data_IF_910337495620
#
_entry.id   IF_910337495620
#
_cell.length_a   1.000
_cell.length_b   1.000
_cell.length_c   1.000
_cell.angle_alpha   90.00
_cell.angle_beta   90.00
_cell.angle_gamma   90.00
#
_symmetry.space_group_name_H-M   'P 1'
#
loop_
_entity.id
_entity.type
_entity.pdbx_description
1 polymer ?
#
# COMPACT_ATOMS: atom_id res chain seq x y z
N UNK A 1 15.52 -61.67 -53.92
CA UNK A 1 14.56 -61.36 -53.74
C UNK A 1 13.57 -61.58 -52.92
N UNK A 2 13.55 -60.64 -51.73
CA UNK A 2 12.52 -60.19 -50.40
C UNK A 2 12.75 -59.40 -49.66
N UNK A 3 12.36 -58.13 -49.78
CA UNK A 3 12.20 -57.09 -49.34
C UNK A 3 10.93 -57.56 -47.84
N UNK A 4 10.73 -57.83 -46.83
CA UNK A 4 9.50 -57.91 -45.94
C UNK A 4 9.53 -56.42 -45.42
N UNK A 5 8.56 -56.06 -46.05
CA UNK A 5 7.95 -54.61 -45.64
C UNK A 5 7.17 -55.01 -44.30
N UNK A 6 7.91 -54.37 -43.00
CA UNK A 6 7.13 -54.45 -41.59
C UNK A 6 5.84 -53.73 -42.01
N UNK A 7 4.40 -54.35 -41.69
CA UNK A 7 3.31 -53.15 -41.96
C UNK A 7 3.52 -52.12 -40.46
N UNK A 8 3.73 -51.24 -40.66
CA UNK A 8 3.70 -50.09 -39.65
C UNK A 8 1.47 -49.32 -39.15
N UNK A 9 1.37 -50.56 -38.04
CA UNK A 9 0.40 -50.24 -37.20
C UNK A 9 0.37 -48.87 -36.52
N UNK A 10 -0.02 -48.25 -37.42
CA UNK A 10 -0.39 -46.58 -36.68
C UNK A 10 -1.72 -46.85 -35.59
N UNK A 11 -0.69 -46.79 -34.63
CA UNK A 11 -1.82 -46.32 -33.15
C UNK A 11 -3.02 -45.88 -33.30
N UNK A 12 -3.91 -46.64 -33.54
CA UNK A 12 -5.40 -45.65 -33.91
C UNK A 12 -5.33 -44.52 -32.48
N UNK A 13 -4.70 -44.79 -31.54
CA UNK A 13 -4.66 -43.59 -30.27
C UNK A 13 -4.28 -42.12 -30.27
N UNK A 14 -3.40 -42.54 -31.27
CA UNK A 14 -2.16 -41.52 -31.34
C UNK A 14 -2.88 -39.90 -31.90
N UNK A 15 -3.93 -39.75 -32.81
CA UNK A 15 -4.72 -38.90 -32.58
C UNK A 15 -5.35 -38.43 -31.82
N UNK A 16 -6.10 -39.44 -30.91
CA UNK A 16 -7.11 -39.11 -29.63
C UNK A 16 -6.12 -38.55 -28.48
N UNK A 17 -4.82 -38.69 -28.22
CA UNK A 17 -3.78 -38.42 -27.43
C UNK A 17 -3.78 -37.26 -27.82
N UNK A 18 -2.90 -36.81 -28.89
CA UNK A 18 -2.57 -35.60 -29.54
C UNK A 18 -4.30 -34.47 -29.25
N UNK A 19 -5.38 -34.75 -29.57
CA UNK A 19 -6.83 -34.00 -29.17
C UNK A 19 -6.94 -33.74 -27.19
N UNK A 20 -6.71 -35.04 -26.81
CA UNK A 20 -6.85 -34.78 -25.49
C UNK A 20 -5.57 -34.13 -24.58
N UNK A 21 -4.07 -34.44 -25.38
CA UNK A 21 -3.04 -33.22 -25.05
C UNK A 21 -3.29 -31.62 -25.30
N UNK A 22 -4.23 -31.65 -26.77
CA UNK A 22 -4.71 -29.82 -26.99
C UNK A 22 -5.62 -29.45 -26.40
N UNK A 23 -6.76 -30.27 -25.91
CA UNK A 23 -7.99 -29.83 -25.09
C UNK A 23 -6.98 -29.63 -23.52
N UNK A 24 -5.85 -30.77 -22.79
CA UNK A 24 -5.59 -30.01 -21.66
C UNK A 24 -4.72 -28.73 -21.88
N UNK A 25 -4.23 -28.57 -23.15
CA UNK A 25 -3.51 -27.00 -22.80
C UNK A 25 -4.36 -26.00 -23.43
N UNK A 26 -5.47 -26.56 -23.66
CA UNK A 26 -6.61 -25.19 -23.86
C UNK A 26 -7.11 -24.96 -22.98
N UNK A 27 -7.60 -26.08 -21.48
CA UNK A 27 -7.63 -25.94 -20.12
C UNK A 27 -6.93 -25.13 -19.35
N UNK A 28 -5.50 -24.78 -19.99
CA UNK A 28 -4.53 -23.84 -19.17
C UNK A 28 -4.36 -22.76 -19.56
N UNK A 29 -5.05 -22.06 -20.63
CA UNK A 29 -5.07 -20.88 -21.40
C UNK A 29 -6.20 -20.06 -21.36
N UNK A 30 -6.86 -20.86 -20.36
CA UNK A 30 -8.35 -20.08 -19.78
C UNK A 30 -8.30 -20.75 -18.73
N UNK A 31 -7.31 -20.06 -17.65
CA UNK A 31 -8.48 -19.42 -16.20
C UNK A 31 -9.22 -18.44 -16.23
N UNK A 32 -10.46 -18.88 -17.01
CA UNK A 32 -11.31 -18.12 -16.77
C UNK A 32 -12.07 -18.10 -15.75
N UNK A 33 -12.03 -16.83 -14.99
CA UNK A 33 -12.87 -16.54 -13.61
C UNK A 33 -14.49 -17.18 -13.67
N UNK A 34 -14.38 -18.28 -13.08
CA UNK A 34 -16.19 -18.26 -13.10
C UNK A 34 -16.72 -17.22 -12.61
N UNK A 35 -18.09 -17.46 -13.13
CA UNK A 35 -18.89 -16.19 -13.65
C UNK A 35 -19.34 -15.80 -11.79
N UNK A 36 -19.07 -16.79 -10.99
CA UNK A 36 -18.88 -15.95 -9.59
C UNK A 36 -17.43 -15.86 -9.25
N UNK A 37 -16.65 -15.28 -9.61
CA UNK A 37 -15.18 -14.94 -9.62
C UNK A 37 -15.30 -13.81 -9.90
N UNK A 38 -15.70 -13.36 -11.46
CA UNK A 38 -15.95 -12.25 -12.19
C UNK A 38 -16.89 -11.34 -10.95
N UNK A 39 -17.88 -11.95 -10.50
CA UNK A 39 -18.83 -11.04 -9.66
C UNK A 39 -18.41 -10.68 -8.07
N UNK A 40 -17.64 -11.83 -7.79
CA UNK A 40 -16.59 -11.65 -6.45
C UNK A 40 -15.29 -10.74 -6.88
N UNK A 41 -15.27 -10.42 -8.25
CA UNK A 41 -13.89 -9.58 -8.62
C UNK A 41 -14.40 -8.15 -8.64
N UNK A 42 -15.48 -8.18 -9.47
CA UNK A 42 -16.02 -6.68 -9.72
C UNK A 42 -16.40 -6.23 -7.78
N UNK A 43 -17.33 -7.14 -7.38
CA UNK A 43 -17.58 -6.22 -5.62
C UNK A 43 -16.80 -5.90 -4.98
N UNK A 44 -15.05 -6.66 -5.04
CA UNK A 44 -14.66 -6.52 -4.09
C UNK A 44 -13.40 -5.26 -4.71
N UNK A 45 -13.48 -4.95 -5.88
CA UNK A 45 -12.65 -4.05 -6.57
C UNK A 45 -13.12 -2.68 -6.60
N UNK A 46 -14.98 -2.92 -6.99
CA UNK A 46 -15.97 -1.56 -6.53
C UNK A 46 -15.66 -1.55 -5.28
N UNK A 47 -15.70 -2.69 -3.71
CA UNK A 47 -15.43 -1.92 -2.04
C UNK A 47 -14.36 -0.85 -1.97
N UNK A 48 -13.18 -1.65 -3.06
CA UNK A 48 -11.72 -0.87 -2.34
C UNK A 48 -11.87 0.61 -3.26
N UNK A 49 -12.13 0.53 -4.40
CA UNK A 49 -11.98 1.61 -5.18
C UNK A 49 -13.61 2.60 -4.13
N UNK A 50 -14.61 2.61 -3.64
CA UNK A 50 -15.38 3.31 -3.05
C UNK A 50 -14.38 3.77 -1.51
N UNK A 51 -13.87 2.68 -0.89
CA UNK A 51 -13.33 2.90 0.57
C UNK A 51 -11.94 3.93 0.04
N UNK A 52 -10.97 3.89 -1.19
CA UNK A 52 -10.08 4.77 -1.54
C UNK A 52 -10.62 6.00 -1.52
N UNK A 53 -11.58 6.33 -2.37
CA UNK A 53 -12.19 7.50 -3.32
C UNK A 53 -12.59 8.19 -2.01
N UNK A 54 -12.82 7.78 -0.46
CA UNK A 54 -13.59 8.49 0.92
C UNK A 54 -12.20 8.74 1.70
N UNK A 55 -11.01 7.89 1.24
CA UNK A 55 -9.49 7.77 1.67
C UNK A 55 -8.94 8.71 1.16
N UNK A 56 -9.06 9.18 0.15
CA UNK A 56 -8.74 10.32 -0.91
C UNK A 56 -9.13 11.79 -0.53
N UNK A 57 -10.80 11.34 -0.46
CA UNK A 57 -11.56 12.55 0.22
C UNK A 57 -11.55 13.43 1.51
N UNK A 58 -10.87 12.47 2.26
CA UNK A 58 -10.47 13.07 3.65
C UNK A 58 -9.44 13.04 4.22
N UNK A 59 -8.42 13.03 3.20
CA UNK A 59 -6.95 13.29 2.89
C UNK A 59 -6.60 14.57 2.23
N UNK A 60 -7.58 15.08 1.23
CA UNK A 60 -7.68 16.56 0.35
C UNK A 60 -8.14 17.81 1.28
N UNK A 61 -8.16 16.87 2.48
CA UNK A 61 -9.24 17.94 3.64
C UNK A 61 -7.99 18.25 4.63
N UNK A 62 -7.23 17.55 4.75
CA UNK A 62 -6.11 17.32 5.76
C UNK A 62 -5.07 18.52 5.67
N UNK A 63 -5.26 19.48 6.57
CA UNK A 63 -3.87 20.89 6.30
C UNK A 63 -2.61 20.00 6.97
N UNK A 64 -1.83 19.70 6.00
CA UNK A 64 -0.42 18.97 6.60
C UNK A 64 0.48 19.83 7.43
N UNK A 65 0.49 21.63 7.09
CA UNK A 65 1.19 22.40 7.60
C UNK A 65 0.76 22.53 9.05
N UNK A 66 -0.03 22.65 9.74
CA UNK A 66 -0.77 22.46 10.89
C UNK A 66 -0.88 20.67 11.63
N UNK A 67 -0.20 20.44 11.94
CA UNK A 67 -0.10 19.35 12.69
C UNK A 67 -0.82 19.29 14.21
N UNK A 68 -0.91 20.13 14.67
CA UNK A 68 -1.53 20.54 16.24
C UNK A 68 -3.19 20.55 15.90
N UNK A 69 -3.93 21.23 14.47
CA UNK A 69 -5.50 21.17 14.23
C UNK A 69 -5.86 20.17 14.32
N UNK A 70 -6.85 19.89 15.10
CA UNK A 70 -8.18 19.21 15.47
C UNK A 70 -8.41 18.53 14.36
N UNK A 71 -9.30 19.57 13.60
CA UNK A 71 -10.06 19.17 12.90
C UNK A 71 -8.95 17.79 11.01
N UNK A 72 -7.57 18.37 11.13
CA UNK A 72 -6.65 18.01 10.38
C UNK A 72 -6.75 16.62 11.31
N UNK A 73 -6.12 16.36 12.33
CA UNK A 73 -6.05 15.18 13.08
C UNK A 73 -7.67 14.24 12.41
N UNK A 74 -8.39 14.46 13.05
CA UNK A 74 -9.83 13.78 12.55
C UNK A 74 -10.30 13.65 11.08
N UNK A 75 -9.74 14.02 10.68
CA UNK A 75 -9.65 14.01 8.94
C UNK A 75 -8.35 13.11 8.29
N UNK A 76 -7.47 12.92 8.69
CA UNK A 76 -5.91 11.99 9.04
C UNK A 76 -6.08 10.70 9.54
N UNK A 77 -7.44 11.08 10.24
CA UNK A 77 -7.63 9.50 11.17
C UNK A 77 -8.88 8.45 10.17
N UNK A 78 -9.61 9.26 9.67
CA UNK A 78 -11.27 9.31 8.65
C UNK A 78 -10.17 8.74 7.43
N UNK A 79 -9.17 9.20 6.85
CA UNK A 79 -8.54 8.80 5.84
C UNK A 79 -7.86 7.43 5.72
N UNK A 80 -6.49 7.00 7.14
CA UNK A 80 -5.80 6.32 7.05
C UNK A 80 -7.33 4.85 7.59
N UNK A 81 -7.94 5.18 8.63
CA UNK A 81 -9.03 4.22 8.36
C UNK A 81 -9.38 3.41 7.20
N UNK A 82 -9.70 4.49 6.26
CA UNK A 82 -10.17 3.71 4.92
C UNK A 82 -9.90 3.15 4.53
N UNK A 83 -8.03 3.49 4.07
CA UNK A 83 -7.06 2.69 3.51
C UNK A 83 -7.05 1.58 3.94
N UNK A 84 -6.80 1.53 5.57
CA UNK A 84 -6.92 0.01 5.96
C UNK A 84 -7.98 -0.83 5.95
N UNK A 85 -8.92 -0.35 6.00
CA UNK A 85 -10.13 -0.61 5.66
C UNK A 85 -10.12 -1.52 4.03
N UNK A 86 -9.65 -0.71 3.38
CA UNK A 86 -9.40 -1.37 1.94
C UNK A 86 -8.25 -2.11 1.77
N UNK A 87 -6.93 -2.24 2.09
CA UNK A 87 -6.21 -3.39 2.63
C UNK A 87 -6.77 -4.45 2.82
N UNK A 88 -7.24 -4.32 4.01
CA UNK A 88 -8.00 -5.76 4.46
C UNK A 88 -9.28 -6.17 3.88
N UNK A 89 -10.07 -5.41 3.12
CA UNK A 89 -10.26 -5.95 1.73
C UNK A 89 -9.65 -6.64 0.56
N UNK A 90 -8.34 -5.95 0.57
CA UNK A 90 -7.69 -6.68 -0.72
C UNK A 90 -6.90 -8.09 -0.23
N UNK A 91 -6.74 -7.85 0.84
CA UNK A 91 -5.60 -8.76 1.41
C UNK A 91 -6.28 -10.23 1.71
N UNK A 92 -7.95 -9.78 2.17
CA UNK A 92 -8.90 -11.01 2.53
C UNK A 92 -9.28 -11.69 1.49
N UNK A 93 -8.99 -11.37 0.13
CA UNK A 93 -9.91 -11.88 -1.10
C UNK A 93 -8.64 -12.25 -2.27
N UNK A 94 -7.99 -13.37 -1.74
CA UNK A 94 -6.77 -13.56 -2.75
C UNK A 94 -6.95 -13.84 -4.00
N UNK A 95 -8.22 -14.13 -4.60
CA UNK A 95 -9.07 -14.25 -6.00
C UNK A 95 -8.49 -12.83 -6.68
N UNK A 96 -8.85 -11.62 -6.02
CA UNK A 96 -8.50 -10.14 -6.76
C UNK A 96 -7.46 -10.14 -7.24
N UNK A 97 -6.22 -10.55 -6.82
CA UNK A 97 -4.72 -11.02 -7.50
C UNK A 97 -5.07 -11.31 -9.11
N UNK A 98 -5.87 -12.84 -9.12
CA UNK A 98 -5.43 -13.05 -10.17
C UNK A 98 -7.03 -12.49 -11.68
N UNK A 99 -8.33 -11.44 -11.21
CA UNK A 99 -8.41 -10.63 -11.55
C UNK A 99 -8.18 -9.88 -11.67
N UNK A 100 -7.06 -8.88 -11.32
CA UNK A 100 -6.96 -7.73 -11.09
C UNK A 100 -5.68 -7.50 -12.45
N UNK A 101 -4.67 -8.84 -12.21
CA UNK A 101 -3.54 -9.11 -12.35
C UNK A 101 -2.48 -8.82 -11.49
N UNK A 102 -1.96 -9.97 -11.08
CA UNK A 102 -0.75 -9.62 -10.38
C UNK A 102 -0.20 -8.45 -9.72
N UNK A 103 0.76 -7.55 -11.30
CA UNK A 103 1.35 -6.25 -11.00
C UNK A 103 0.72 -5.39 -10.93
N UNK A 104 -0.78 -5.37 -11.22
CA UNK A 104 -1.77 -4.07 -10.68
C UNK A 104 -2.06 -4.43 -9.53
N UNK A 105 -2.66 -5.40 -9.03
CA UNK A 105 -2.67 -5.56 -7.61
C UNK A 105 -1.26 -5.47 -6.60
N UNK A 106 -0.58 -5.48 -7.25
CA UNK A 106 0.92 -5.12 -6.17
C UNK A 106 0.40 -3.84 -6.31
N UNK A 107 0.85 -3.04 -7.32
CA UNK A 107 0.78 -1.75 -7.38
C UNK A 107 0.03 -0.81 -6.28
N UNK A 108 -1.71 -1.86 -6.50
CA UNK A 108 -2.49 -1.33 -5.86
C UNK A 108 -2.42 -1.40 -4.39
N UNK A 109 -1.71 -2.17 -3.63
CA UNK A 109 -1.11 -2.56 -2.50
C UNK A 109 -0.28 -1.36 -1.88
N UNK A 110 0.65 -1.34 -2.35
CA UNK A 110 2.01 -0.19 -2.39
C UNK A 110 1.47 0.98 -2.17
N UNK A 111 0.47 1.30 -2.99
CA UNK A 111 -0.04 2.75 -3.68
C UNK A 111 -1.11 2.83 -1.92
N UNK A 112 -1.96 2.17 -1.63
CA UNK A 112 -2.61 1.87 -0.73
C UNK A 112 -2.05 2.24 0.72
N UNK A 113 -0.77 1.31 1.24
CA UNK A 113 0.33 1.33 1.94
C UNK A 113 1.42 2.54 2.14
N UNK A 114 1.64 3.26 0.62
CA UNK A 114 2.22 5.03 1.46
C UNK A 114 1.09 5.37 1.69
N UNK A 115 -0.19 5.81 1.54
CA UNK A 115 -0.73 6.68 2.06
C UNK A 115 -1.35 6.25 3.36
N UNK A 116 -1.65 4.96 3.38
CA UNK A 116 -1.70 4.70 4.97
C UNK A 116 -0.67 4.70 5.69
N UNK A 117 0.53 4.66 5.14
CA UNK A 117 2.11 4.89 6.32
C UNK A 117 2.27 6.15 6.81
N UNK A 118 2.15 7.27 5.72
CA UNK A 118 2.34 8.64 5.79
C UNK A 118 1.12 9.26 6.58
N UNK A 119 -0.14 8.78 6.77
CA UNK A 119 -1.21 9.34 7.49
C UNK A 119 -0.89 8.37 9.07
N UNK A 120 -0.47 7.36 9.08
CA UNK A 120 0.21 6.90 10.14
C UNK A 120 1.46 7.90 10.90
N UNK A 121 2.03 8.04 9.85
CA UNK A 121 3.27 8.83 10.62
C UNK A 121 3.05 10.17 11.71
N UNK A 122 2.00 11.06 9.88
CA UNK A 122 1.59 12.68 10.41
C UNK A 122 0.44 12.63 12.13
N UNK A 123 0.10 11.27 12.18
CA UNK A 123 -0.70 10.85 13.41
C UNK A 123 0.62 11.05 14.86
N UNK A 124 1.64 9.95 14.59
CA UNK A 124 2.25 9.99 15.57
C UNK A 124 3.61 10.76 15.47
N UNK A 125 3.97 11.66 14.55
CA UNK A 125 4.12 12.96 14.89
C UNK A 125 3.75 14.16 15.27
N UNK A 126 2.25 14.14 15.05
CA UNK A 126 1.35 15.48 15.76
C UNK A 126 1.42 14.83 17.18
N UNK A 127 1.14 13.48 17.72
CA UNK A 127 0.97 13.01 18.86
C UNK A 127 2.91 12.99 20.01
N UNK A 128 3.65 13.24 19.30
CA UNK A 128 5.18 13.26 19.57
C UNK A 128 5.04 14.87 19.64
N UNK A 129 5.27 15.83 18.72
CA UNK A 129 5.19 17.34 18.89
C UNK A 129 4.19 17.73 20.05
N UNK A 130 3.22 17.56 20.73
CA UNK A 130 2.41 17.31 21.87
C UNK A 130 3.43 16.88 23.11
N UNK A 131 3.93 15.68 22.83
CA UNK A 131 4.85 15.77 24.35
C UNK A 131 6.02 16.33 24.37
N UNK A 132 6.27 16.94 23.44
CA UNK A 132 7.82 17.89 23.15
C UNK A 132 7.34 19.39 24.14
N UNK A 133 6.21 19.78 23.68
CA UNK A 133 5.23 20.80 24.13
C UNK A 133 4.91 20.78 25.78
N UNK A 134 4.95 19.66 26.04
CA UNK A 134 4.55 19.25 27.60
C UNK A 134 5.91 18.74 28.29
N UNK A 135 6.87 18.65 27.78
CA UNK A 135 8.07 18.10 28.07
C UNK A 135 8.46 19.55 29.04
N UNK A 136 8.70 20.66 28.35
CA UNK A 136 9.01 22.01 29.34
C UNK A 136 9.11 22.29 30.71
N UNK A 137 7.42 21.69 30.99
CA UNK A 137 6.85 21.90 31.93
C UNK A 137 7.27 20.74 33.19
N UNK A 138 8.08 20.11 33.25
CA UNK A 138 8.09 18.50 34.00
C UNK A 138 9.50 19.03 34.66
N UNK A 139 9.66 18.35 35.75
CA UNK A 139 10.79 18.58 36.78
C UNK A 139 12.09 17.45 36.20
N UNK A 140 13.56 18.21 35.83
CA UNK A 140 14.32 17.35 35.33
C UNK A 140 14.59 15.73 35.29
N UNK A 141 14.37 15.08 35.97
CA UNK A 141 14.48 13.74 36.22
C UNK A 141 13.56 13.33 34.74
N UNK A 142 12.00 13.68 34.57
CA UNK A 142 10.91 13.46 34.19
C UNK A 142 11.76 14.27 32.85
N UNK A 143 12.07 15.44 32.51
CA UNK A 143 12.20 15.76 31.05
C UNK A 143 13.19 15.33 30.61
N UNK A 144 14.16 14.52 31.23
CA UNK A 144 15.19 13.29 30.86
C UNK A 144 14.86 12.42 30.14
N UNK A 145 14.10 11.65 31.14
CA UNK A 145 13.49 10.54 30.47
C UNK A 145 12.16 10.57 29.00
N UNK A 146 11.43 11.85 28.92
CA UNK A 146 10.48 12.41 27.75
C UNK A 146 11.24 12.73 26.87
N UNK A 147 12.13 13.64 26.80
CA UNK A 147 13.41 13.93 25.67
C UNK A 147 14.06 12.78 25.13
N UNK A 148 14.34 11.93 25.81
CA UNK A 148 15.31 10.35 25.34
C UNK A 148 14.06 9.82 24.93
N UNK A 149 12.90 9.59 24.85
CA UNK A 149 11.83 9.17 24.38
C UNK A 149 11.48 9.82 23.11
N UNK A 150 11.25 10.76 23.17
CA UNK A 150 10.98 11.83 22.15
C UNK A 150 11.71 11.68 21.20
N UNK A 151 13.00 11.84 21.53
CA UNK A 151 14.34 11.71 20.35
C UNK A 151 14.09 10.19 19.80
N UNK A 152 13.95 9.26 20.45
CA UNK A 152 13.63 7.85 19.80
C UNK A 152 12.68 7.99 18.91
N UNK A 153 11.37 8.55 18.91
CA UNK A 153 10.31 8.79 18.45
C UNK A 153 10.42 9.26 17.28
N UNK A 154 10.63 10.11 17.19
CA UNK A 154 11.87 11.22 15.63
C UNK A 154 12.54 9.98 15.54
N UNK A 155 13.57 9.34 15.56
CA UNK A 155 14.21 8.72 14.96
C UNK A 155 13.93 7.47 14.32
N UNK A 156 12.76 7.06 15.23
CA UNK A 156 11.70 5.79 14.31
C UNK A 156 10.88 6.26 13.09
N UNK A 157 10.43 7.33 13.15
CA UNK A 157 9.48 8.10 12.24
C UNK A 157 10.55 8.39 11.07
N UNK A 158 11.84 9.38 11.07
CA UNK A 158 12.60 9.63 10.35
C UNK A 158 13.21 8.39 9.30
N UNK A 159 13.11 7.03 9.89
CA UNK A 159 13.12 5.89 9.17
C UNK A 159 12.40 5.44 8.53
N UNK A 160 11.00 5.31 8.95
CA UNK A 160 9.75 5.46 8.71
C UNK A 160 9.41 6.33 7.62
N UNK A 161 9.87 7.53 7.48
CA UNK A 161 9.48 8.02 6.34
C UNK A 161 10.41 7.92 5.18
N UNK A 162 11.31 7.29 5.39
CA UNK A 162 12.40 6.77 4.27
C UNK A 162 12.41 5.77 3.31
N UNK A 163 11.41 4.76 3.79
CA UNK A 163 11.50 3.59 4.00
C UNK A 163 9.83 3.99 3.02
N UNK A 164 9.05 5.13 3.16
CA UNK A 164 7.86 5.41 2.67
C UNK A 164 8.32 5.80 1.61
N UNK A 165 8.88 6.94 1.47
CA UNK A 165 9.59 7.61 0.04
C UNK A 165 10.46 6.70 -0.78
N UNK A 166 10.73 5.70 -0.43
CA UNK A 166 11.60 4.47 -1.19
C UNK A 166 10.63 4.28 -2.18
N UNK A 167 9.28 3.25 -1.12
CA UNK A 167 8.07 2.41 -1.77
C UNK A 167 7.58 3.27 -2.40
N UNK A 168 7.26 4.53 -2.20
CA UNK A 168 6.54 5.90 -3.41
C UNK A 168 7.05 6.06 -4.66
N UNK A 169 8.64 5.56 -4.72
CA UNK A 169 9.47 6.13 -5.91
C UNK A 169 9.67 4.57 -6.28
N UNK A 170 9.48 3.46 -6.06
CA UNK A 170 9.50 2.22 -6.70
C UNK A 170 7.94 2.13 -7.36
N UNK A 171 7.01 2.62 -7.31
CA UNK A 171 6.22 2.53 -7.42
C UNK A 171 5.85 3.06 -9.27
N UNK A 172 5.47 2.36 -9.84
CA UNK A 172 5.02 2.32 -11.58
C UNK A 172 3.75 3.11 -11.18
N UNK A 173 3.81 4.97 -11.51
CA UNK A 173 2.98 6.06 -11.29
C UNK A 173 2.26 6.04 -12.55
N UNK A 174 2.64 5.17 -13.72
CA UNK A 174 1.68 4.61 -15.34
C UNK A 174 0.70 3.85 -14.39
N UNK A 175 0.51 2.81 -13.39
CA UNK A 175 -0.56 2.42 -12.89
C UNK A 175 -1.60 2.53 -11.78
N UNK A 176 -1.04 4.17 -11.70
CA UNK A 176 -2.06 4.45 -10.50
C UNK A 176 -3.05 4.46 -10.99
N UNK A 177 -4.25 4.42 -10.68
CA UNK A 177 -5.89 5.34 -11.01
C UNK A 177 -5.64 6.67 -11.03
N UNK A 178 -6.23 7.29 -12.28
CA UNK A 178 -5.71 8.82 -12.06
C UNK A 178 -6.97 9.28 -11.68
N UNK A 179 -8.01 8.59 -11.16
CA UNK A 179 -8.59 9.53 -9.92
C UNK A 179 -7.84 9.45 -8.74
N UNK A 180 -6.99 8.94 -8.29
CA UNK A 180 -6.18 8.55 -6.97
C UNK A 180 -4.76 9.42 -7.04
N UNK A 181 -4.52 9.81 -8.14
CA UNK A 181 -3.34 9.96 -8.39
C UNK A 181 -2.66 11.54 -7.87
N UNK A 182 -3.58 12.64 -7.96
CA UNK A 182 -3.97 13.48 -7.07
C UNK A 182 -3.58 13.55 -5.32
N UNK A 183 -4.09 12.58 -4.67
CA UNK A 183 -3.90 12.01 -3.52
C UNK A 183 -2.32 11.79 -3.51
N UNK A 184 -1.96 10.83 -3.97
CA UNK A 184 -0.74 10.27 -4.00
C UNK A 184 0.29 11.11 -4.57
N UNK A 185 0.17 12.09 -5.01
CA UNK A 185 0.95 12.80 -5.21
C UNK A 185 1.51 14.44 -4.20
N UNK A 186 0.29 14.27 -3.48
CA UNK A 186 -0.26 14.89 -2.26
C UNK A 186 0.84 14.25 -1.14
N UNK A 187 0.70 12.93 -1.13
CA UNK A 187 1.84 12.03 -0.24
C UNK A 187 3.28 12.09 -0.34
N UNK A 188 3.59 12.32 -1.40
CA UNK A 188 4.77 11.83 -2.20
C UNK A 188 5.56 13.37 -1.65
N UNK A 189 4.76 14.48 -2.03
CA UNK A 189 5.40 15.61 -1.79
C UNK A 189 5.34 16.12 -0.80
N UNK A 190 4.36 15.57 0.46
CA UNK A 190 4.78 15.92 2.10
C UNK A 190 6.24 15.18 2.86
N UNK A 191 6.17 13.74 2.29
CA UNK A 191 6.98 12.93 3.12
C UNK A 191 8.61 13.81 2.90
N UNK A 192 8.74 14.71 2.05
CA UNK A 192 9.87 15.21 2.01
C UNK A 192 10.38 16.38 3.24
N UNK A 193 8.53 16.81 3.28
CA UNK A 193 8.89 18.22 4.01
C UNK A 193 8.59 17.62 5.48
N UNK A 194 7.42 16.74 5.57
CA UNK A 194 7.96 15.47 7.20
C UNK A 194 9.07 15.23 7.13
N UNK A 195 10.06 14.34 6.48
CA UNK A 195 11.41 14.47 6.72
C UNK A 195 12.54 15.53 7.15
N UNK A 196 12.68 16.50 6.51
CA UNK A 196 12.93 18.05 7.30
C UNK A 196 12.69 18.17 8.14
N UNK A 197 11.22 18.19 8.84
CA UNK A 197 10.89 18.57 9.58
C UNK A 197 11.39 17.68 11.10
N UNK A 198 11.39 16.58 11.01
CA UNK A 198 11.89 15.47 11.62
C UNK A 198 13.61 15.57 11.86
N UNK A 199 14.38 16.05 10.85
CA UNK A 199 15.31 16.34 11.01
C UNK A 199 15.88 17.86 11.91
N UNK A 200 15.02 18.42 11.84
CA UNK A 200 15.42 19.95 12.36
C UNK A 200 14.54 19.35 13.94
N UNK A 201 13.52 19.61 14.57
CA UNK A 201 13.22 18.71 15.35
C UNK A 201 14.42 18.20 16.10
N UNK A 202 15.08 17.11 15.61
CA UNK A 202 15.73 16.27 16.13
C UNK A 202 17.06 16.78 16.73
N UNK A 203 17.26 17.88 15.61
CA UNK A 203 18.61 18.56 15.86
C UNK A 203 18.22 19.84 17.02
N UNK A 204 17.36 20.41 17.20
CA UNK A 204 17.05 20.70 18.49
C UNK A 204 17.11 19.83 19.66
N UNK A 205 16.53 19.17 19.69
CA UNK A 205 15.94 18.17 20.42
C UNK A 205 17.59 17.72 21.66
N UNK A 206 18.49 17.29 20.60
CA UNK A 206 19.66 16.64 20.99
C UNK A 206 20.68 17.79 21.65
N UNK A 207 20.15 19.34 21.30
CA UNK A 207 20.72 20.70 21.92
C UNK A 207 20.91 20.23 23.09
N UNK A 208 19.65 19.91 24.04
CA UNK A 208 19.14 20.13 25.45
C UNK A 208 19.47 18.08 26.13
N UNK A 209 20.47 17.31 25.02
CA UNK A 209 20.74 16.49 25.87
C UNK A 209 22.36 16.52 26.25
#
# INVERSE_FOLDING_TARGET
MSDKQIPYRGSRYLPVLILLSLCLLLSVLVAGCSESDEDLCFSTTYTVDTLEKRGDSSLSSVNFDKFDDFFSIEEAKNAKNQYENALVVLSSNPTVAACMGNDAYKVRIMELNVKYGFLDLFLRYSATDKKVSNMVFQDYPEFQTTLNTVIKDYEAMRTDVRNLQVAASDLDQSRIPSTSEAAFNTVKSKLDDVLKDIDNRLSVLYSYR
#
